data_IF_084905903569
#
_entry.id   IF_084905903569
#
_cell.length_a   1.000
_cell.length_b   1.000
_cell.length_c   1.000
_cell.angle_alpha   90.00
_cell.angle_beta   90.00
_cell.angle_gamma   90.00
#
_symmetry.space_group_name_H-M   'P 1'
#
loop_
_entity.id
_entity.type
_entity.pdbx_description
1 polymer ?
#
# COMPACT_ATOMS: atom_id res chain seq x y z
N UNK A 1 1.53 -12.47 -20.98
CA UNK A 1 1.35 -13.47 -20.73
C UNK A 1 0.31 -13.21 -19.24
N UNK A 2 -0.62 -14.04 -18.93
CA UNK A 2 -1.65 -13.36 -18.05
C UNK A 2 -0.57 -13.72 -16.96
N UNK A 3 -1.64 -12.57 -15.63
CA UNK A 3 -1.01 -12.42 -14.66
C UNK A 3 -1.39 -13.31 -13.48
N UNK A 4 -0.59 -13.40 -12.45
CA UNK A 4 -0.43 -14.43 -11.68
C UNK A 4 -2.19 -14.57 -10.99
N UNK A 5 -2.47 -12.91 -10.75
CA UNK A 5 -4.09 -13.11 -10.31
C UNK A 5 -4.97 -13.53 -10.98
N UNK A 6 -4.76 -13.56 -12.55
CA UNK A 6 -5.84 -13.96 -13.56
C UNK A 6 -5.26 -15.16 -14.07
N UNK A 7 -3.94 -15.90 -13.31
CA UNK A 7 -4.38 -17.66 -13.45
C UNK A 7 -5.18 -18.14 -12.52
N UNK A 8 -4.73 -17.11 -11.01
CA UNK A 8 -5.91 -17.95 -9.63
C UNK A 8 -7.12 -17.65 -9.68
N UNK A 9 -7.54 -16.69 -10.64
CA UNK A 9 -8.95 -16.58 -10.58
C UNK A 9 -10.04 -17.46 -11.68
N UNK A 10 -9.48 -17.77 -12.58
CA UNK A 10 -9.06 -18.89 -13.65
C UNK A 10 -8.97 -20.38 -12.51
N UNK A 11 -8.03 -20.59 -12.22
CA UNK A 11 -8.14 -21.86 -10.91
C UNK A 11 -9.29 -21.88 -10.39
N UNK A 12 -9.80 -20.85 -9.69
CA UNK A 12 -10.70 -20.60 -8.82
C UNK A 12 -12.35 -21.27 -9.16
N UNK A 13 -12.02 -20.42 -10.57
CA UNK A 13 -13.47 -20.39 -11.47
C UNK A 13 -13.66 -21.77 -12.03
N UNK A 14 -12.69 -22.40 -12.35
CA UNK A 14 -12.73 -24.38 -12.55
C UNK A 14 -13.31 -24.75 -11.87
N UNK A 15 -12.54 -24.59 -10.51
CA UNK A 15 -12.62 -25.89 -9.27
C UNK A 15 -14.47 -25.46 -9.16
N UNK A 16 -14.54 -24.21 -8.98
CA UNK A 16 -15.51 -23.90 -8.69
C UNK A 16 -16.94 -24.60 -10.08
N UNK A 17 -16.76 -24.41 -11.41
CA UNK A 17 -17.61 -25.22 -12.37
C UNK A 17 -17.51 -26.96 -12.15
N UNK A 18 -16.44 -27.24 -11.79
CA UNK A 18 -16.52 -29.00 -11.32
C UNK A 18 -17.32 -28.93 -9.78
N UNK A 19 -17.12 -28.40 -9.04
CA UNK A 19 -18.00 -28.32 -8.14
C UNK A 19 -19.46 -28.24 -8.25
N UNK A 20 -20.46 -27.40 -9.52
CA UNK A 20 -21.43 -27.41 -9.57
C UNK A 20 -21.71 -28.90 -10.23
N UNK A 21 -20.98 -29.54 -10.88
CA UNK A 21 -21.55 -30.73 -11.64
C UNK A 21 -21.89 -31.30 -10.37
N UNK A 22 -22.71 -32.43 -10.82
CA UNK A 22 -23.90 -33.22 -9.93
C UNK A 22 -22.85 -34.66 -10.18
N UNK A 23 -21.31 -34.69 -10.32
CA UNK A 23 -20.46 -35.71 -9.54
C UNK A 23 -19.74 -35.18 -9.02
N UNK A 24 -19.67 -35.75 -7.78
CA UNK A 24 -18.68 -35.57 -6.75
C UNK A 24 -17.60 -36.37 -6.99
N UNK A 25 -17.16 -37.13 -7.60
CA UNK A 25 -15.76 -37.74 -7.50
C UNK A 25 -15.62 -37.33 -8.73
N UNK A 26 -16.09 -36.95 -10.00
CA UNK A 26 -15.29 -36.06 -10.86
C UNK A 26 -14.28 -34.80 -10.27
N UNK A 27 -15.06 -34.08 -9.23
CA UNK A 27 -14.21 -32.47 -8.20
C UNK A 27 -13.31 -32.80 -7.10
N UNK A 28 -13.86 -34.15 -7.00
CA UNK A 28 -12.71 -34.78 -5.45
C UNK A 28 -11.32 -35.08 -6.83
N UNK A 29 -11.65 -35.62 -7.46
CA UNK A 29 -10.38 -35.86 -8.90
C UNK A 29 -9.82 -34.68 -9.45
N UNK A 30 -10.57 -33.99 -9.67
CA UNK A 30 -10.03 -32.69 -10.02
C UNK A 30 -8.98 -31.95 -9.07
N UNK A 31 -9.74 -31.82 -7.90
CA UNK A 31 -8.67 -31.21 -6.45
C UNK A 31 -7.80 -32.24 -5.93
N UNK A 32 -7.82 -33.88 -6.01
CA UNK A 32 -6.62 -34.33 -6.00
C UNK A 32 -5.72 -34.15 -7.02
N UNK A 33 -5.95 -34.18 -8.42
CA UNK A 33 -5.54 -33.80 -9.71
C UNK A 33 -4.18 -32.02 -9.39
N UNK A 34 -5.01 -31.25 -8.79
CA UNK A 34 -4.31 -29.78 -8.53
C UNK A 34 -3.48 -30.04 -7.51
N UNK A 35 -3.82 -30.87 -6.10
CA UNK A 35 -2.89 -30.75 -5.18
C UNK A 35 -1.85 -31.69 -5.59
N UNK A 36 -1.89 -32.22 -6.51
CA UNK A 36 -0.82 -33.50 -6.65
C UNK A 36 0.72 -32.48 -7.35
N UNK A 37 -0.20 -31.95 -8.30
CA UNK A 37 0.93 -30.94 -9.29
C UNK A 37 1.67 -29.88 -8.48
N UNK A 38 0.75 -28.90 -7.33
CA UNK A 38 0.87 -28.18 -6.88
C UNK A 38 2.25 -28.69 -5.38
N UNK A 39 1.80 -29.92 -4.60
CA UNK A 39 3.31 -30.46 -4.26
C UNK A 39 4.11 -31.29 -5.05
N UNK A 40 4.10 -31.78 -6.25
CA UNK A 40 5.40 -31.67 -6.98
C UNK A 40 6.35 -30.12 -7.23
N UNK A 41 5.66 -29.62 -7.40
CA UNK A 41 6.61 -27.96 -7.67
C UNK A 41 6.77 -27.47 -6.50
N UNK A 42 6.22 -27.83 -5.04
CA UNK A 42 6.81 -27.39 -4.04
C UNK A 42 7.62 -28.06 -3.62
N UNK A 43 8.08 -29.71 -3.62
CA UNK A 43 9.11 -29.99 -3.62
C UNK A 43 10.42 -29.72 -4.34
N UNK A 44 9.97 -29.34 -5.69
CA UNK A 44 11.03 -28.93 -6.61
C UNK A 44 11.43 -27.40 -6.28
N UNK A 45 10.65 -26.60 -5.69
CA UNK A 45 10.63 -25.01 -4.76
C UNK A 45 11.75 -25.36 -3.72
N UNK A 46 11.30 -26.41 -3.01
CA UNK A 46 12.28 -26.28 -1.82
C UNK A 46 13.23 -26.84 -1.83
N UNK A 47 13.92 -27.71 -3.28
CA UNK A 47 14.78 -28.45 -3.50
C UNK A 47 15.46 -26.93 -4.23
N UNK A 48 15.24 -25.81 -4.92
CA UNK A 48 15.71 -24.89 -5.40
C UNK A 48 16.14 -24.38 -4.45
N UNK A 49 15.29 -23.57 -3.10
CA UNK A 49 15.64 -22.79 -2.30
C UNK A 49 16.39 -23.15 -1.61
N UNK A 50 16.93 -24.15 -1.46
CA UNK A 50 18.05 -25.00 -0.27
C UNK A 50 19.21 -25.14 -1.12
N UNK A 51 19.23 -24.90 -2.71
CA UNK A 51 20.62 -24.51 -3.53
C UNK A 51 20.90 -23.56 -3.70
N UNK A 52 20.04 -22.39 -3.40
CA UNK A 52 20.26 -21.00 -3.70
C UNK A 52 21.08 -20.38 -1.98
N UNK A 53 22.32 -19.38 -2.68
CA UNK A 53 22.73 -18.84 -1.16
C UNK A 53 22.00 -17.62 -1.27
N UNK A 54 21.69 -16.98 0.30
CA UNK A 54 21.53 -16.83 0.45
C UNK A 54 20.99 -14.90 0.49
N UNK A 55 21.95 -14.51 -0.53
CA UNK A 55 22.14 -13.56 -1.48
C UNK A 55 21.37 -13.16 -2.64
N UNK A 56 21.29 -14.27 -3.06
CA UNK A 56 20.21 -14.46 -4.15
C UNK A 56 18.68 -14.88 -3.98
N UNK A 57 18.64 -15.44 -2.73
CA UNK A 57 17.38 -15.66 -2.37
C UNK A 57 17.04 -14.22 -1.56
N UNK A 58 17.27 -13.39 -1.22
CA UNK A 58 17.19 -12.25 -0.69
C UNK A 58 16.45 -11.52 -1.29
N UNK A 59 16.95 -11.56 -2.69
CA UNK A 59 16.44 -11.06 -4.13
C UNK A 59 14.87 -11.40 -4.76
N UNK A 60 15.16 -13.09 -4.64
CA UNK A 60 14.04 -13.18 -5.01
C UNK A 60 12.55 -13.45 -4.21
N UNK A 61 12.87 -13.48 -2.89
CA UNK A 61 12.05 -12.58 -2.04
C UNK A 61 11.90 -11.39 -1.84
N UNK A 62 12.30 -10.39 -2.12
CA UNK A 62 12.08 -8.94 -2.78
C UNK A 62 10.93 -8.88 -3.87
N UNK A 63 11.00 -10.09 -4.96
CA UNK A 63 10.27 -10.10 -6.02
C UNK A 63 8.67 -10.24 -5.74
N UNK A 64 7.69 -9.33 -5.73
CA UNK A 64 6.01 -9.63 -5.61
C UNK A 64 5.32 -11.08 -6.10
N UNK A 65 5.79 -11.87 -6.80
CA UNK A 65 5.22 -12.64 -7.44
C UNK A 65 6.22 -13.86 -6.61
N UNK A 66 7.41 -13.78 -6.71
CA UNK A 66 8.24 -14.91 -6.39
C UNK A 66 8.08 -15.18 -4.63
N UNK A 67 7.88 -14.21 -4.31
CA UNK A 67 7.74 -13.99 -2.60
C UNK A 67 6.28 -14.24 -2.36
N UNK A 68 4.93 -14.93 -2.64
CA UNK A 68 3.95 -14.83 -2.71
C UNK A 68 3.88 -16.35 -3.26
N UNK A 69 4.73 -17.36 -4.13
CA UNK A 69 4.83 -18.17 -4.28
C UNK A 69 5.77 -18.99 -3.05
N UNK A 70 6.73 -18.73 -2.39
CA UNK A 70 7.41 -18.94 -1.63
C UNK A 70 6.52 -19.06 -0.49
N UNK A 71 5.90 -18.42 -0.19
CA UNK A 71 4.15 -18.38 0.90
C UNK A 71 3.46 -19.33 0.73
N UNK A 72 3.42 -19.51 0.08
CA UNK A 72 1.91 -20.42 -0.62
C UNK A 72 2.48 -21.98 -0.26
N UNK A 73 4.09 -22.28 -0.07
CA UNK A 73 4.53 -23.77 -0.23
C UNK A 73 5.80 -23.71 1.24
N UNK A 74 5.45 -22.23 2.32
CA UNK A 74 6.21 -22.38 3.14
C UNK A 74 7.94 -22.22 3.48
N UNK A 75 7.87 -21.27 2.11
CA UNK A 75 9.44 -21.31 2.00
C UNK A 75 9.81 -20.50 2.11
N UNK A 76 9.62 -19.17 2.51
CA UNK A 76 9.72 -17.63 2.47
C UNK A 76 10.93 -17.37 3.68
N UNK A 77 12.84 -16.65 3.12
CA UNK A 77 13.21 -16.56 4.59
C UNK A 77 13.02 -15.97 5.63
N UNK A 78 11.88 -15.38 5.40
CA UNK A 78 11.33 -14.49 6.31
C UNK A 78 10.20 -14.70 7.05
N UNK A 79 10.32 -14.84 8.43
CA UNK A 79 8.70 -14.99 9.04
C UNK A 79 7.85 -14.17 9.38
N UNK A 80 6.62 -14.86 8.79
CA UNK A 80 5.32 -13.79 9.01
C UNK A 80 5.49 -12.55 9.53
N UNK A 81 5.79 -12.30 10.72
CA UNK A 81 6.23 -11.49 11.89
C UNK A 81 6.72 -10.62 11.27
N UNK A 82 8.02 -11.21 10.69
CA UNK A 82 8.99 -10.39 9.81
C UNK A 82 8.84 -9.52 8.84
N UNK A 83 7.95 -10.21 7.86
CA UNK A 83 7.60 -9.79 7.05
C UNK A 83 6.49 -8.78 6.70
N UNK A 84 5.43 -8.76 8.04
CA UNK A 84 4.48 -7.92 8.60
C UNK A 84 5.81 -6.36 9.11
N UNK A 85 6.31 -6.55 9.68
CA UNK A 85 7.19 -5.53 10.82
C UNK A 85 8.06 -4.80 9.42
N UNK A 86 8.55 -5.36 8.44
CA UNK A 86 9.23 -4.90 7.60
C UNK A 86 8.29 -3.65 6.14
N UNK A 87 6.88 -4.52 6.01
CA UNK A 87 5.72 -3.66 5.11
C UNK A 87 5.28 -2.36 6.10
N UNK A 88 5.11 -2.61 7.44
CA UNK A 88 5.14 -1.51 8.18
C UNK A 88 5.89 -0.46 8.20
N UNK A 89 7.28 -0.69 8.48
CA UNK A 89 8.38 -0.11 8.42
C UNK A 89 8.57 1.02 7.01
N UNK A 90 8.08 -0.15 5.81
CA UNK A 90 7.56 0.61 4.65
C UNK A 90 6.55 1.94 4.76
N UNK A 91 5.84 1.49 5.83
CA UNK A 91 3.97 2.41 5.66
C UNK A 91 4.78 3.87 6.33
N UNK A 92 5.47 3.45 8.08
CA UNK A 92 5.71 4.84 8.61
C UNK A 92 6.17 5.74 8.31
N UNK A 93 7.24 6.14 6.70
CA UNK A 93 7.53 7.61 6.81
C UNK A 93 5.95 7.88 6.07
N UNK A 94 4.92 7.31 5.65
CA UNK A 94 3.59 7.50 5.26
C UNK A 94 3.01 8.43 6.40
N UNK A 95 2.73 7.24 7.09
CA UNK A 95 2.21 7.72 8.87
C UNK A 95 2.81 8.62 9.67
N UNK A 96 4.41 8.82 9.42
CA UNK A 96 4.68 10.20 10.73
C UNK A 96 5.04 11.59 9.79
N UNK A 97 4.24 11.90 8.45
CA UNK A 97 3.83 12.91 7.77
C UNK A 97 2.66 13.26 8.48
N UNK A 98 1.69 12.37 8.76
CA UNK A 98 0.33 12.81 9.58
C UNK A 98 0.29 12.87 10.84
N UNK A 99 1.90 12.82 11.14
CA UNK A 99 2.36 12.81 13.09
C UNK A 99 1.28 11.59 13.33
N UNK A 100 1.25 10.25 12.45
CA UNK A 100 0.78 9.20 13.24
C UNK A 100 1.89 8.05 13.00
N UNK A 101 1.76 7.24 14.04
CA UNK A 101 2.39 6.14 14.06
C UNK A 101 1.70 4.28 13.91
N UNK A 102 2.19 3.74 13.86
CA UNK A 102 1.57 1.93 13.82
C UNK A 102 2.54 1.13 14.19
N UNK A 103 2.08 0.32 15.15
CA UNK A 103 2.70 -0.77 16.09
C UNK A 103 1.97 -1.83 15.90
N UNK A 104 2.83 -3.00 15.81
CA UNK A 104 2.53 -4.43 15.51
C UNK A 104 1.53 -4.83 16.78
N UNK A 105 0.51 -5.38 16.93
CA UNK A 105 -0.02 -6.00 18.44
C UNK A 105 0.49 -7.56 18.30
N UNK A 106 -0.53 -8.09 18.00
CA UNK A 106 -0.48 -9.97 17.44
C UNK A 106 -0.69 -10.04 16.15
N UNK A 107 -0.56 -11.24 15.59
CA UNK A 107 -1.62 -12.18 14.75
C UNK A 107 -2.07 -13.20 15.77
N UNK A 108 -3.17 -13.20 15.34
CA UNK A 108 -4.49 -14.79 15.74
C UNK A 108 -4.30 -15.73 15.18
N UNK A 109 -4.21 -16.76 15.85
CA UNK A 109 -4.18 -18.00 15.25
C UNK A 109 -5.18 -18.20 14.12
N UNK A 110 -6.36 -17.22 13.90
CA UNK A 110 -7.27 -17.37 12.63
C UNK A 110 -6.82 -16.18 11.87
N UNK A 111 -5.16 -16.07 11.69
CA UNK A 111 -5.20 -14.92 10.26
C UNK A 111 -5.75 -13.73 10.79
N UNK A 112 -6.11 -13.26 12.05
CA UNK A 112 -5.92 -11.82 12.44
C UNK A 112 -5.36 -10.99 12.52
N UNK A 113 -4.26 -10.13 11.66
CA UNK A 113 -3.36 -9.28 12.65
C UNK A 113 -4.15 -8.04 13.23
N UNK A 114 -3.58 -7.52 14.72
CA UNK A 114 -3.79 -6.67 14.98
C UNK A 114 -2.73 -5.30 15.21
N UNK A 115 -2.99 -4.39 15.18
CA UNK A 115 -1.99 -3.27 15.02
C UNK A 115 -3.03 -2.17 15.55
N UNK A 116 -2.09 -1.12 15.99
CA UNK A 116 -2.27 -0.22 17.24
C UNK A 116 -1.30 0.99 16.82
N UNK A 117 -2.88 2.10 16.34
CA UNK A 117 -2.57 3.58 15.48
C UNK A 117 -1.74 4.47 16.83
N UNK A 118 -0.66 5.17 16.73
CA UNK A 118 -0.53 6.43 17.52
C UNK A 118 -0.54 7.81 16.73
N UNK A 119 -0.55 9.10 17.71
CA UNK A 119 -0.40 9.62 17.50
C UNK A 119 -1.32 10.77 16.49
N UNK A 120 -1.43 11.51 15.56
CA UNK A 120 -2.88 12.35 15.67
C UNK A 120 -3.61 11.61 14.83
N UNK A 121 -3.35 10.30 14.33
CA UNK A 121 -4.29 9.17 13.62
C UNK A 121 -5.39 8.79 14.64
N UNK A 122 -5.22 8.95 15.95
CA UNK A 122 -6.54 8.76 16.78
C UNK A 122 -7.66 9.53 16.80
N UNK A 123 -7.77 10.03 15.71
CA UNK A 123 -9.20 11.08 16.01
C UNK A 123 -9.75 11.87 14.88
N UNK A 124 -9.02 11.63 13.79
CA UNK A 124 -9.52 12.48 12.34
C UNK A 124 -10.30 11.32 11.41
N UNK A 125 -11.05 11.48 11.29
CA UNK A 125 -11.77 10.53 10.46
C UNK A 125 -11.32 10.59 8.99
N UNK A 126 -11.38 11.56 8.75
CA UNK A 126 -10.67 11.30 7.09
C UNK A 126 -9.32 10.57 7.07
N UNK A 127 -8.28 10.99 7.70
CA UNK A 127 -7.05 10.51 8.22
C UNK A 127 -6.77 8.92 8.09
N UNK A 128 -7.86 8.24 8.80
CA UNK A 128 -7.92 6.60 9.07
C UNK A 128 -8.31 5.68 8.34
N UNK A 129 -8.82 6.04 7.20
CA UNK A 129 -9.03 5.60 5.75
C UNK A 129 -7.78 5.53 5.36
N UNK A 130 -7.54 6.60 5.10
CA UNK A 130 -6.03 6.63 3.82
C UNK A 130 -5.15 5.99 4.57
N UNK A 131 -4.68 6.17 5.58
CA UNK A 131 -3.64 5.28 6.60
C UNK A 131 -4.19 3.58 6.78
N UNK A 132 -5.42 3.29 6.28
CA UNK A 132 -6.32 1.89 6.43
C UNK A 132 -5.52 1.35 5.42
N UNK A 133 -5.97 1.74 4.48
CA UNK A 133 -5.53 1.23 3.15
C UNK A 133 -4.10 1.30 2.52
N UNK A 134 -3.23 2.15 2.93
CA UNK A 134 -2.24 2.06 2.62
C UNK A 134 -1.57 0.62 3.54
N UNK A 135 -1.95 0.60 4.92
CA UNK A 135 -1.51 -0.36 5.45
C UNK A 135 -2.35 -1.63 5.10
N UNK A 136 -3.16 -2.19 4.89
CA UNK A 136 -3.85 -3.13 4.44
C UNK A 136 -3.12 -3.54 2.91
N UNK A 137 -2.91 -2.77 2.08
CA UNK A 137 -2.29 -3.00 0.67
C UNK A 137 -1.16 -3.19 1.09
N UNK A 138 0.30 -2.94 1.82
CA UNK A 138 1.27 -3.14 2.15
C UNK A 138 1.44 -4.76 2.76
N UNK A 139 0.57 -5.08 3.77
CA UNK A 139 0.37 -6.04 4.16
C UNK A 139 -0.25 -7.26 3.30
N UNK A 140 -1.30 -7.11 2.49
CA UNK A 140 -1.48 -8.00 1.56
C UNK A 140 -0.35 -8.33 0.54
N UNK A 141 0.43 -7.24 0.23
CA UNK A 141 1.58 -7.87 -1.09
C UNK A 141 2.96 -8.46 0.16
N UNK A 142 3.48 -8.24 1.39
CA UNK A 142 4.22 -9.19 2.32
C UNK A 142 3.66 -10.07 2.99
N UNK A 143 2.40 -10.13 3.60
CA UNK A 143 1.75 -11.34 4.18
C UNK A 143 0.54 -11.46 3.25
N UNK A 144 0.32 -12.17 2.75
CA UNK A 144 -1.13 -12.99 1.73
C UNK A 144 -2.03 -13.44 2.56
N UNK A 145 -1.19 -14.31 3.79
CA UNK A 145 -2.13 -15.18 4.25
C UNK A 145 -2.69 -15.13 5.35
N UNK A 146 -2.82 -13.01 5.64
CA UNK A 146 -3.49 -12.66 6.40
C UNK A 146 -4.79 -12.08 6.10
N UNK A 147 -5.73 -12.81 7.26
CA UNK A 147 -7.20 -12.97 6.59
C UNK A 147 -7.92 -11.32 7.01
N UNK A 148 -7.51 -10.95 7.77
CA UNK A 148 -8.36 -9.25 8.31
C UNK A 148 -7.18 -8.68 9.15
N UNK A 149 -6.88 -7.30 9.42
CA UNK A 149 -6.79 -6.30 10.07
C UNK A 149 -7.59 -5.84 11.10
N UNK A 150 -6.94 -6.02 11.78
CA UNK A 150 -7.65 -4.98 13.36
C UNK A 150 -6.78 -4.21 13.44
N UNK A 151 -7.66 -2.80 14.25
CA UNK A 151 -6.70 -1.44 14.24
C UNK A 151 -7.53 -1.23 15.59
N UNK A 152 -6.84 -1.36 16.61
CA UNK A 152 -6.72 -0.57 17.44
C UNK A 152 -7.09 0.82 17.40
N UNK A 153 -8.19 1.19 18.44
CA UNK A 153 -8.21 2.66 18.61
C UNK A 153 -9.05 2.94 17.67
N UNK A 154 -9.30 2.28 16.63
CA UNK A 154 -10.17 3.10 16.04
C UNK A 154 -11.71 2.23 15.98
N UNK A 155 -12.81 2.58 16.73
CA UNK A 155 -14.12 2.28 16.78
C UNK A 155 -14.76 1.43 15.59
N UNK A 156 -15.11 0.08 15.50
CA UNK A 156 -15.98 -0.24 14.63
C UNK A 156 -16.75 0.67 14.73
N UNK A 157 -17.38 0.97 13.35
CA UNK A 157 -18.74 2.06 13.00
C UNK A 157 -19.69 0.61 13.30
N UNK A 158 -20.37 0.83 13.95
CA UNK A 158 -21.56 -0.17 14.58
C UNK A 158 -22.63 -0.21 13.16
N UNK A 159 -22.43 -1.39 12.50
CA UNK A 159 -23.30 -1.95 11.82
C UNK A 159 -24.78 -1.52 11.90
N UNK A 160 -25.81 -0.53 11.86
CA UNK A 160 -26.99 -0.68 12.41
C UNK A 160 -27.44 -1.94 11.82
N UNK A 161 -29.08 -2.38 12.23
CA UNK A 161 -29.46 -3.24 12.11
C UNK A 161 -30.07 -4.09 11.16
N UNK A 162 -29.32 -4.97 10.09
CA UNK A 162 -29.32 -5.30 8.71
C UNK A 162 -28.03 -4.47 7.73
N UNK A 163 -27.17 -4.57 8.26
CA UNK A 163 -25.81 -4.09 7.29
C UNK A 163 -25.71 -3.22 6.14
N UNK A 164 -26.60 -2.19 6.01
CA UNK A 164 -27.14 -1.29 5.67
C UNK A 164 -26.41 0.44 5.98
N UNK A 165 -25.67 0.40 5.30
CA UNK A 165 -24.74 2.57 6.27
C UNK A 165 -26.72 3.24 5.99
N UNK A 166 -26.67 3.98 6.38
CA UNK A 166 -27.41 5.00 6.24
C UNK A 166 -26.81 6.37 6.33
N UNK A 167 -26.51 6.34 4.86
CA UNK A 167 -25.73 7.39 3.89
C UNK A 167 -26.34 8.84 4.16
N UNK A 168 -25.32 9.84 4.20
CA UNK A 168 -25.52 9.89 2.67
C UNK A 168 -23.81 10.58 2.16
N UNK A 169 -23.49 9.86 0.90
CA UNK A 169 -22.51 10.62 0.19
C UNK A 169 -21.05 11.42 0.31
N UNK A 170 -19.88 10.46 0.96
CA UNK A 170 -18.85 10.51 -0.16
C UNK A 170 -18.83 9.00 -0.16
N UNK A 171 -19.21 8.85 -1.46
CA UNK A 171 -18.71 7.74 -2.70
C UNK A 171 -17.22 7.49 -2.17
N UNK A 172 -16.56 6.22 -1.38
CA UNK A 172 -15.37 6.14 -1.61
C UNK A 172 -14.83 6.11 -3.34
N UNK A 173 -15.09 7.18 -4.18
CA UNK A 173 -14.58 7.17 -5.29
C UNK A 173 -13.37 6.31 -5.26
N UNK A 174 -13.00 5.35 -6.22
CA UNK A 174 -12.45 4.15 -6.37
C UNK A 174 -10.93 5.49 -6.70
N UNK A 175 -9.95 5.51 -5.81
CA UNK A 175 -8.65 6.02 -5.78
C UNK A 175 -7.89 5.36 -6.93
N UNK A 176 -7.98 6.14 -8.29
CA UNK A 176 -7.44 5.98 -9.24
C UNK A 176 -6.02 5.67 -9.55
N UNK A 177 -4.74 4.83 -9.33
CA UNK A 177 -4.13 4.48 -9.30
C UNK A 177 -3.25 5.65 -11.16
N UNK A 178 -2.63 6.91 -10.52
CA UNK A 178 -1.39 7.06 -11.82
C UNK A 178 -0.32 7.18 -11.97
N UNK A 179 0.23 7.01 -12.46
CA UNK A 179 1.71 6.77 -13.09
C UNK A 179 1.65 7.96 -13.80
N UNK A 180 2.77 8.67 -12.68
CA UNK A 180 3.92 9.73 -13.08
C UNK A 180 4.57 9.65 -14.43
N UNK A 181 4.82 10.32 -15.31
CA UNK A 181 5.37 9.90 -16.61
C UNK A 181 7.55 9.61 -16.47
N UNK A 182 8.25 9.01 -16.78
CA UNK A 182 9.37 9.05 -16.94
C UNK A 182 10.60 10.38 -17.09
N UNK A 183 9.95 11.74 -17.41
CA UNK A 183 10.24 12.80 -17.35
C UNK A 183 10.22 13.27 -15.99
N UNK A 184 9.65 12.93 -14.98
CA UNK A 184 9.00 13.39 -13.81
C UNK A 184 10.25 12.88 -12.44
N UNK A 185 11.22 12.63 -12.96
CA UNK A 185 12.34 12.01 -12.03
C UNK A 185 12.80 13.33 -10.92
N UNK A 186 12.02 13.16 -9.74
CA UNK A 186 13.01 14.55 -9.22
C UNK A 186 13.96 14.11 -8.01
N UNK A 187 15.02 14.68 -8.99
CA UNK A 187 16.26 14.44 -8.17
C UNK A 187 16.46 14.62 -6.64
N UNK A 188 17.21 14.42 -5.87
CA UNK A 188 17.28 14.53 -4.38
C UNK A 188 17.05 16.15 -4.14
N UNK A 189 16.05 16.90 -3.37
CA UNK A 189 16.53 18.00 -3.31
C UNK A 189 15.73 19.03 -4.35
N UNK A 190 14.93 18.39 -5.78
CA UNK A 190 14.59 18.89 -6.48
C UNK A 190 12.53 19.12 -6.05
N UNK A 191 12.14 19.61 -6.89
CA UNK A 191 10.49 19.52 -6.73
C UNK A 191 10.02 19.55 -8.57
N UNK A 192 8.96 18.65 -8.64
CA UNK A 192 8.75 18.67 -10.08
C UNK A 192 7.24 18.78 -9.46
N UNK A 193 6.29 19.64 -10.72
CA UNK A 193 4.69 19.35 -10.83
C UNK A 193 4.50 18.37 -12.14
N UNK A 194 3.66 17.56 -11.57
CA UNK A 194 3.29 16.86 -11.95
C UNK A 194 1.53 16.87 -12.30
N UNK A 195 0.55 16.73 -13.45
CA UNK A 195 -1.26 16.66 -14.03
C UNK A 195 -1.34 15.15 -13.62
N UNK A 196 -1.94 15.17 -12.52
CA UNK A 196 -2.67 13.52 -12.60
C UNK A 196 -4.20 13.98 -12.87
N UNK A 197 -4.55 12.93 -13.96
CA UNK A 197 -5.99 13.34 -14.14
C UNK A 197 -6.42 15.33 -14.57
N UNK A 198 -7.47 15.35 -13.47
CA UNK A 198 -7.62 16.88 -13.16
C UNK A 198 -6.33 17.62 -12.46
N UNK A 199 -6.40 16.77 -11.42
CA UNK A 199 -5.23 17.43 -10.23
C UNK A 199 -4.05 17.58 -10.60
N UNK A 200 -3.88 19.08 -10.38
CA UNK A 200 -2.43 19.91 -10.22
C UNK A 200 -1.68 19.14 -9.02
N UNK A 201 -0.88 18.64 -9.11
CA UNK A 201 0.22 17.53 -8.19
C UNK A 201 1.57 18.10 -8.19
N UNK A 202 2.08 18.58 -7.11
CA UNK A 202 3.11 18.81 -6.56
C UNK A 202 3.83 17.73 -5.64
N UNK A 203 5.49 17.39 -6.71
CA UNK A 203 6.14 15.73 -5.70
C UNK A 203 7.47 16.42 -5.46
N UNK A 204 7.70 16.41 -4.15
CA UNK A 204 8.93 16.91 -3.87
C UNK A 204 9.91 15.85 -3.21
N UNK A 205 11.24 15.64 -3.60
CA UNK A 205 12.03 14.76 -3.27
C UNK A 205 12.73 15.09 -1.81
N UNK A 206 12.64 15.15 -0.41
CA UNK A 206 13.30 15.36 0.51
C UNK A 206 14.31 13.93 0.99
N UNK A 207 15.82 14.18 0.32
CA UNK A 207 16.78 13.52 0.56
C UNK A 207 16.18 12.04 0.00
N UNK A 208 15.81 12.01 -1.03
CA UNK A 208 15.98 11.13 -1.37
C UNK A 208 14.44 10.05 -1.45
N UNK A 209 13.65 10.10 -0.44
CA UNK A 209 12.05 9.98 -0.09
C UNK A 209 11.12 11.17 -1.08
N UNK A 210 9.82 10.50 -1.84
CA UNK A 210 8.89 11.45 -2.33
C UNK A 210 8.10 11.73 -1.58
N UNK A 211 7.65 12.39 -1.78
CA UNK A 211 6.45 13.32 -0.93
C UNK A 211 5.84 13.87 -2.08
N UNK A 212 3.73 13.59 -2.44
CA UNK A 212 3.08 14.45 -2.95
C UNK A 212 2.49 15.27 -2.81
N UNK A 213 1.68 16.02 -2.91
CA UNK A 213 1.09 17.07 -2.77
C UNK A 213 -0.22 17.72 -3.88
N UNK A 214 -1.31 18.46 -3.03
CA UNK A 214 -2.41 18.97 -4.02
C UNK A 214 -1.33 20.03 -4.68
N UNK A 215 -1.35 20.47 -5.93
CA UNK A 215 0.13 21.88 -6.20
C UNK A 215 -1.27 23.57 -5.56
N UNK A 216 -1.90 23.18 -4.08
CA UNK A 216 -2.25 24.51 -4.28
C UNK A 216 -1.79 25.06 -2.74
N UNK A 217 -1.60 25.99 -2.12
CA UNK A 217 -0.97 26.57 -1.15
C UNK A 217 -2.11 26.52 -0.26
N UNK A 218 -1.70 25.85 1.12
CA UNK A 218 -2.61 26.21 1.97
C UNK A 218 -3.06 27.54 3.22
N UNK A 219 -1.95 28.55 2.35
CA UNK A 219 -2.65 29.77 2.82
C UNK A 219 -3.29 30.71 1.72
N UNK A 220 -3.30 30.72 1.19
CA UNK A 220 -3.31 31.60 -0.36
C UNK A 220 -4.09 31.20 -0.91
N UNK A 221 -4.36 29.40 -1.63
CA UNK A 221 -4.89 28.65 -2.66
C UNK A 221 -4.08 28.73 -3.77
N UNK A 222 -2.82 29.53 -3.97
CA UNK A 222 -2.21 29.74 -5.47
C UNK A 222 -1.35 28.47 -5.47
N UNK A 223 -1.17 28.00 -6.80
CA UNK A 223 0.10 26.97 -7.30
C UNK A 223 1.44 26.66 -6.19
N UNK A 224 1.66 25.48 -6.41
CA UNK A 224 3.20 25.59 -5.45
C UNK A 224 4.52 25.50 -6.65
N UNK A 225 4.20 25.03 -7.61
CA UNK A 225 4.56 24.31 -8.70
C UNK A 225 5.76 25.52 -9.21
N UNK A 226 6.08 26.48 -9.17
CA UNK A 226 6.98 27.56 -8.94
C UNK A 226 7.18 28.03 -7.81
N UNK A 227 7.36 27.34 -6.52
CA UNK A 227 7.77 27.61 -5.24
C UNK A 227 9.07 26.93 -5.49
N UNK A 228 10.14 27.93 -3.89
CA UNK A 228 11.37 27.11 -4.07
C UNK A 228 11.39 26.37 -2.71
N UNK A 229 12.29 25.60 -3.06
CA UNK A 229 12.65 24.02 -2.26
C UNK A 229 13.91 23.77 -1.78
N UNK A 230 14.11 23.36 -0.54
CA UNK A 230 15.45 23.95 0.12
C UNK A 230 15.53 22.00 0.13
N UNK A 231 15.20 20.94 -0.07
CA UNK A 231 14.98 19.67 0.22
C UNK A 231 14.47 19.60 1.15
N UNK A 232 13.92 20.52 2.18
CA UNK A 232 12.71 20.08 3.16
C UNK A 232 11.60 21.15 3.18
N UNK A 233 11.87 22.58 3.05
CA UNK A 233 10.94 23.50 3.05
C UNK A 233 10.50 23.77 1.67
N UNK A 234 9.01 23.69 1.58
CA UNK A 234 8.43 23.93 0.15
C UNK A 234 8.07 25.32 0.21
N UNK A 235 8.53 26.59 -0.05
CA UNK A 235 7.51 27.75 -0.03
C UNK A 235 6.72 28.50 -1.58
N UNK A 236 5.86 28.75 -0.79
CA UNK A 236 5.04 29.19 -2.17
C UNK A 236 5.74 30.53 -2.52
N UNK A 237 5.47 30.57 -3.93
CA UNK A 237 5.72 31.99 -4.58
C UNK A 237 4.90 33.06 -4.34
N UNK A 238 3.70 32.98 -4.22
CA UNK A 238 2.58 34.00 -4.43
C UNK A 238 2.40 34.67 -2.57
N UNK A 239 2.84 33.99 -1.55
CA UNK A 239 2.76 34.72 -0.25
C UNK A 239 3.85 34.31 0.34
N UNK A 240 4.91 33.24 0.33
CA UNK A 240 6.14 33.18 0.83
C UNK A 240 5.67 32.24 1.90
N UNK A 241 4.82 31.76 2.15
CA UNK A 241 4.16 30.56 3.58
C UNK A 241 4.93 29.30 3.02
N UNK A 242 5.95 28.68 4.11
CA UNK A 242 6.71 27.56 4.19
C UNK A 242 5.78 26.48 4.63
N UNK A 243 6.23 25.21 3.98
CA UNK A 243 5.29 23.86 4.42
C UNK A 243 6.37 23.23 4.15
N UNK A 244 6.55 22.16 5.56
CA UNK A 244 7.25 21.43 6.18
C UNK A 244 7.11 19.73 5.29
N UNK A 245 8.17 19.38 4.06
CA UNK A 245 7.67 18.50 3.20
C UNK A 245 7.61 17.10 4.14
N UNK A 246 8.45 16.98 5.01
CA UNK A 246 8.29 15.54 5.70
C UNK A 246 7.71 15.67 6.74
N UNK A 247 7.08 16.68 7.17
CA UNK A 247 6.14 16.99 8.22
C UNK A 247 4.73 17.19 7.58
N UNK A 248 4.31 16.41 6.64
CA UNK A 248 2.89 16.49 5.61
C UNK A 248 2.78 17.77 5.40
N UNK A 249 3.56 18.48 5.15
CA UNK A 249 3.30 19.93 4.44
C UNK A 249 2.64 20.82 5.39
N UNK A 250 3.09 20.58 7.07
CA UNK A 250 3.12 21.51 7.91
C UNK A 250 3.61 23.09 7.92
N UNK A 251 2.44 24.43 8.25
CA UNK A 251 3.15 25.75 7.76
C UNK A 251 4.31 25.69 8.83
N UNK A 252 5.26 26.06 8.06
CA UNK A 252 6.32 26.57 9.30
C UNK A 252 6.65 28.15 9.92
N UNK A 253 5.84 28.94 8.71
CA UNK A 253 5.53 30.50 9.09
C UNK A 253 3.96 30.69 8.95
N UNK A 254 2.93 30.08 9.10
CA UNK A 254 1.78 30.43 9.14
C UNK A 254 0.34 29.47 9.73
N UNK A 255 -0.35 29.14 9.20
CA UNK A 255 -1.38 28.29 9.29
C UNK A 255 -1.91 27.26 8.69
N UNK A 256 -1.96 25.83 8.84
CA UNK A 256 -2.14 24.59 7.63
C UNK A 256 -1.55 23.90 7.52
N UNK A 257 -2.10 22.73 6.16
CA UNK A 257 -0.47 22.17 6.06
C UNK A 257 -1.40 21.82 4.63
N UNK A 258 -0.62 21.32 3.88
CA UNK A 258 -0.57 20.83 2.33
C UNK A 258 -1.91 19.75 2.11
N UNK A 259 -2.08 19.34 1.34
CA UNK A 259 -3.36 18.28 1.36
C UNK A 259 -1.86 17.02 0.61
N UNK A 260 -2.45 16.20 1.42
CA UNK A 260 -0.61 14.85 0.91
C UNK A 260 -1.82 14.23 -0.14
N UNK A 261 -0.99 13.52 -0.93
CA UNK A 261 -1.46 12.61 -1.53
C UNK A 261 -0.45 11.54 -2.35
N UNK A 262 -1.18 10.11 -1.65
CA UNK A 262 -0.52 8.71 -1.67
C UNK A 262 0.17 8.52 -2.73
N UNK A 263 2.00 8.25 -2.60
CA UNK A 263 2.55 8.16 -3.49
C UNK A 263 3.30 6.82 -3.29
N UNK A 264 3.57 5.87 -4.31
CA UNK A 264 4.14 4.73 -4.28
C UNK A 264 4.91 4.95 -5.41
N UNK A 265 6.58 4.68 -4.56
CA UNK A 265 7.75 3.97 -5.88
C UNK A 265 7.98 3.23 -5.73
N UNK A 266 7.75 2.33 -7.20
CA UNK A 266 8.69 1.45 -7.49
C UNK A 266 9.94 0.77 -8.03
N UNK A 267 10.48 0.00 -7.19
CA UNK A 267 11.98 -0.43 -7.71
C UNK A 267 12.47 -0.08 -9.13
N UNK A 268 11.71 -0.58 -9.97
CA UNK A 268 11.60 0.07 -11.30
C UNK A 268 11.62 1.39 -11.72
N UNK A 269 11.61 2.67 -11.13
CA UNK A 269 11.76 3.79 -10.91
C UNK A 269 10.28 4.54 -10.88
N UNK A 270 9.46 3.76 -11.36
CA UNK A 270 7.76 4.13 -11.71
C UNK A 270 7.27 4.73 -10.17
N UNK A 271 6.60 6.23 -10.53
CA UNK A 271 6.15 6.36 -9.48
C UNK A 271 4.39 6.58 -9.49
N UNK A 272 3.91 6.06 -8.46
CA UNK A 272 2.19 6.23 -8.67
C UNK A 272 1.80 6.86 -7.76
N UNK A 273 0.76 7.93 -8.02
CA UNK A 273 0.01 9.12 -7.14
C UNK A 273 -1.39 8.34 -6.89
N UNK A 274 -1.97 8.22 -6.09
CA UNK A 274 -3.65 7.89 -6.02
C UNK A 274 -4.42 9.21 -6.08
N UNK A 275 -5.25 9.44 -6.96
CA UNK A 275 -5.98 10.41 -6.73
C UNK A 275 -7.50 10.01 -6.83
N UNK A 276 -8.34 11.17 -5.92
CA UNK A 276 -10.04 10.48 -5.80
C UNK A 276 -10.37 10.61 -6.72
N UNK A 277 -10.93 10.71 -7.81
CA UNK A 277 -12.17 9.98 -8.78
C UNK A 277 -13.04 11.36 -8.98
#
# INVERSE_FOLDING_TARGET
>A
MASAGEVGDRVERLLAEFEALADPTLAARAEELVRTVVEFYGTALERIVELTPEPALERLAADQIVAGVLVVHDLHPHSLEQRVQRALDGVRPYLGSHSGDVSFVEITDEGVLRLALGGSCDGCPSSTVTVKLAIEQAIEHAAPEIVRIDVEGVVPLETGPGGRPLLPLVTAEKASWVELGEADMVAPGAVSSARVRDAATVVCNAGGTLYAYRDRCAACQEALSGGHFDGRLLSCPSCGASYDVVAAGRAVNGNGHLDPLPLLASDDGTIRVAVST
#
